data_IF_253896741168
#
_entry.id   IF_253896741168
#
_cell.length_a   1.000
_cell.length_b   1.000
_cell.length_c   1.000
_cell.angle_alpha   90.00
_cell.angle_beta   90.00
_cell.angle_gamma   90.00
#
_symmetry.space_group_name_H-M   'P 1'
#
loop_
_entity.id
_entity.type
_entity.pdbx_description
1 polymer ?
#
# COMPACT_ATOMS: atom_id res chain seq x y z
N UNK A 1 16.62 6.96 8.90
CA UNK A 1 15.84 5.77 8.62
C UNK A 1 15.62 5.49 7.40
N UNK A 2 15.72 3.53 7.15
CA UNK A 2 15.50 3.12 5.56
C UNK A 2 14.34 3.33 5.17
N UNK A 3 14.43 3.07 3.51
CA UNK A 3 13.19 2.93 2.78
C UNK A 3 13.09 2.10 1.40
N UNK A 4 12.66 2.08 1.29
CA UNK A 4 12.99 0.64 0.05
C UNK A 4 11.43 0.99 -0.79
N UNK A 5 11.62 0.72 -2.53
CA UNK A 5 10.40 1.08 -3.19
C UNK A 5 10.38 0.24 -3.93
N UNK A 6 9.33 -0.66 -4.21
CA UNK A 6 9.41 -2.06 -5.09
C UNK A 6 8.15 -1.34 -6.18
N UNK A 7 8.16 -1.96 -7.35
CA UNK A 7 7.67 -1.41 -8.29
C UNK A 7 6.91 -2.38 -9.13
N UNK A 8 7.64 -3.86 -9.03
CA UNK A 8 7.08 -4.39 -9.57
C UNK A 8 6.06 -5.20 -9.19
N UNK A 9 4.87 -5.71 -9.84
CA UNK A 9 3.47 -6.13 -9.92
C UNK A 9 3.62 -7.14 -9.05
N UNK A 10 4.48 -8.57 -9.57
CA UNK A 10 4.21 -9.57 -8.87
C UNK A 10 4.38 -9.26 -7.18
N UNK A 11 5.78 -9.27 -7.34
CA UNK A 11 6.75 -9.05 -5.73
C UNK A 11 5.57 -8.24 -4.98
N UNK A 12 4.91 -6.95 -5.70
CA UNK A 12 4.08 -5.81 -4.65
C UNK A 12 3.01 -7.19 -3.90
N UNK A 13 2.45 -7.79 -5.29
CA UNK A 13 1.42 -8.82 -4.72
C UNK A 13 1.09 -9.60 -3.86
N UNK A 14 2.44 -10.25 -3.86
CA UNK A 14 3.02 -11.58 -2.84
C UNK A 14 3.42 -11.02 -1.62
N UNK A 15 3.66 -9.69 -1.59
CA UNK A 15 4.15 -8.76 -0.35
C UNK A 15 2.73 -8.45 0.57
N UNK A 16 2.09 -7.58 0.03
CA UNK A 16 0.63 -7.50 0.26
C UNK A 16 0.36 -8.41 0.85
N UNK A 17 -0.28 -9.77 0.17
CA UNK A 17 -0.88 -10.72 0.82
C UNK A 17 -0.44 -11.08 1.86
N UNK A 18 1.16 -11.05 2.26
CA UNK A 18 1.81 -11.62 3.34
C UNK A 18 1.22 -10.38 4.35
N UNK A 19 1.46 -9.33 4.61
CA UNK A 19 1.80 -8.05 5.25
C UNK A 19 0.17 -8.01 5.52
N UNK A 20 -0.97 -8.39 4.73
CA UNK A 20 -2.13 -8.43 5.06
C UNK A 20 -3.26 -9.52 6.13
N UNK A 21 -1.70 -10.62 5.59
CA UNK A 21 -2.21 -11.40 6.44
C UNK A 21 -1.78 -11.62 8.06
N UNK A 22 -0.79 -10.78 8.16
CA UNK A 22 -0.31 -10.54 9.67
C UNK A 22 -1.23 -9.05 10.55
N UNK A 23 -2.09 -8.79 8.95
CA UNK A 23 -3.29 -7.62 10.02
C UNK A 23 -4.40 -8.45 9.95
N UNK A 24 -4.95 -9.89 9.76
CA UNK A 24 -5.93 -10.46 9.68
C UNK A 24 -6.96 -9.93 8.81
N UNK A 25 -6.41 -9.62 7.51
CA UNK A 25 -6.76 -8.88 6.55
C UNK A 25 -7.77 -7.72 7.08
N UNK A 26 -7.76 -7.00 7.94
CA UNK A 26 -9.04 -6.02 8.58
C UNK A 26 -7.57 -4.80 8.57
N UNK A 27 -8.54 -3.61 7.84
CA UNK A 27 -7.96 -2.25 7.92
C UNK A 27 -8.72 -1.34 8.14
N UNK A 28 -8.61 0.01 9.71
CA UNK A 28 -9.58 1.23 9.34
C UNK A 28 -9.63 1.94 8.47
N UNK A 29 -10.99 2.38 7.72
CA UNK A 29 -11.71 2.70 6.50
C UNK A 29 -10.50 4.01 6.68
N UNK A 30 -9.57 4.96 7.85
CA UNK A 30 -9.28 6.27 8.15
C UNK A 30 -7.65 5.70 7.00
N UNK A 31 -7.56 4.63 7.01
CA UNK A 31 -6.11 4.38 6.66
C UNK A 31 -5.82 4.53 5.18
N UNK A 32 -7.29 4.96 4.60
CA UNK A 32 -7.31 5.00 3.21
C UNK A 32 -7.48 6.81 2.95
N UNK A 33 -6.58 7.44 2.37
CA UNK A 33 -6.44 8.55 1.90
C UNK A 33 -7.70 9.17 1.33
N UNK A 34 -7.65 10.54 0.73
CA UNK A 34 -8.49 11.07 0.17
C UNK A 34 -8.42 10.73 -1.89
N UNK A 35 -6.72 10.09 -1.90
CA UNK A 35 -7.01 10.18 -3.35
C UNK A 35 -6.51 8.58 -3.69
N UNK A 36 -7.28 7.92 -2.64
CA UNK A 36 -7.05 6.54 -3.12
C UNK A 36 -5.59 5.73 -2.37
N UNK A 37 -4.71 6.27 -1.74
CA UNK A 37 -3.54 5.70 -1.24
C UNK A 37 -4.13 4.96 0.38
N UNK A 38 -2.92 3.41 0.50
CA UNK A 38 -3.25 3.00 1.69
C UNK A 38 -2.07 2.98 2.43
N UNK A 39 -2.49 3.46 3.65
CA UNK A 39 -1.07 3.35 4.40
C UNK A 39 -1.14 2.77 6.32
N UNK A 40 -0.32 1.78 6.16
CA UNK A 40 -0.67 1.34 7.44
C UNK A 40 1.12 0.30 7.95
N UNK A 41 1.11 0.30 9.45
CA UNK A 41 2.00 -0.12 10.09
C UNK A 41 2.55 -1.58 10.10
N UNK A 42 3.12 -2.31 10.60
CA UNK A 42 3.11 -3.46 11.48
C UNK A 42 4.51 -3.50 12.06
N UNK A 43 4.10 -3.65 13.44
CA UNK A 43 4.73 -3.42 14.48
C UNK A 43 6.78 -4.30 14.36
N UNK A 44 5.95 -6.01 14.24
CA UNK A 44 6.96 -6.71 14.40
C UNK A 44 7.53 -7.35 13.33
N UNK A 45 8.59 -7.09 12.59
CA UNK A 45 8.80 -8.02 10.92
C UNK A 45 8.64 -9.53 11.29
N UNK A 46 8.69 -10.14 12.38
CA UNK A 46 8.96 -11.65 12.30
C UNK A 46 7.19 -12.39 12.47
N UNK A 47 6.65 -11.23 12.23
CA UNK A 47 5.22 -12.00 12.01
C UNK A 47 4.93 -12.06 10.84
N UNK A 48 6.11 -11.89 9.78
CA UNK A 48 5.69 -12.17 8.91
C UNK A 48 6.05 -13.58 8.42
N UNK A 49 5.34 -14.78 7.25
CA UNK A 49 5.64 -16.26 7.00
C UNK A 49 7.37 -16.83 6.87
N UNK A 50 8.48 -15.72 6.12
CA UNK A 50 9.10 -16.01 5.39
C UNK A 50 10.40 -15.57 6.34
N UNK A 51 9.94 -14.77 7.35
CA UNK A 51 10.86 -13.82 8.38
C UNK A 51 11.14 -14.76 9.40
N UNK A 52 12.51 -15.34 9.88
CA UNK A 52 12.72 -15.81 10.84
C UNK A 52 13.67 -14.49 11.89
N UNK A 53 13.27 -15.05 13.38
CA UNK A 53 13.87 -13.96 13.84
C UNK A 53 15.55 -14.11 14.17
N UNK A 54 16.34 -13.04 13.47
CA UNK A 54 17.89 -13.10 14.18
C UNK A 54 18.03 -11.90 15.40
N UNK A 55 18.67 -12.92 16.29
CA UNK A 55 19.13 -11.72 17.30
C UNK A 55 20.04 -10.88 17.30
N UNK A 56 21.00 -10.90 15.93
CA UNK A 56 21.70 -9.84 15.68
C UNK A 56 21.34 -8.63 15.06
N UNK A 57 20.15 -8.82 14.72
CA UNK A 57 19.33 -7.82 14.05
C UNK A 57 18.28 -7.17 14.59
N UNK A 58 17.56 -8.04 15.72
CA UNK A 58 16.61 -7.27 16.84
C UNK A 58 14.99 -7.47 16.29
N UNK A 59 14.34 -6.66 16.48
CA UNK A 59 12.71 -6.57 16.46
C UNK A 59 12.78 -4.91 16.01
N UNK A 60 12.38 -4.96 14.88
CA UNK A 60 11.81 -4.01 14.11
C UNK A 60 10.19 -3.85 14.11
N UNK A 61 9.82 -2.83 13.49
CA UNK A 61 8.74 -2.55 12.81
C UNK A 61 8.78 -1.98 11.41
N UNK A 62 7.84 -1.97 10.34
CA UNK A 62 7.61 -0.99 9.48
C UNK A 62 6.79 -0.06 8.81
N UNK A 63 6.46 0.56 8.73
CA UNK A 63 5.53 1.58 7.81
C UNK A 63 4.96 1.24 6.56
N UNK A 64 4.11 0.47 6.16
CA UNK A 64 3.96 0.24 4.38
C UNK A 64 3.18 1.33 3.67
N UNK A 65 3.22 1.99 2.32
CA UNK A 65 2.91 2.97 2.15
C UNK A 65 2.22 2.96 0.21
N UNK A 66 0.94 2.63 0.00
CA UNK A 66 0.85 1.56 -0.64
C UNK A 66 0.21 2.80 -1.90
N UNK A 67 0.79 3.38 -3.29
CA UNK A 67 0.23 4.36 -3.57
C UNK A 67 -0.91 3.97 -4.82
N UNK A 68 -1.97 3.67 -5.34
CA UNK A 68 -3.12 3.64 -6.39
C UNK A 68 -3.10 4.93 -7.62
N UNK A 69 -2.72 4.26 -8.70
CA UNK A 69 -2.51 5.03 -9.36
C UNK A 69 -3.09 5.03 -11.23
N UNK A 70 -3.71 5.37 -11.74
CA UNK A 70 -4.16 5.29 -12.95
C UNK A 70 -2.87 5.61 -13.68
N UNK A 71 -2.89 4.13 -15.33
CA UNK A 71 -2.28 4.16 -16.40
C UNK A 71 -2.30 5.69 -16.86
N UNK A 72 -1.27 6.87 -16.80
CA UNK A 72 -1.63 8.32 -17.10
C UNK A 72 -0.91 9.29 -16.79
N UNK A 73 -0.82 9.06 -15.50
CA UNK A 73 0.29 9.41 -14.29
C UNK A 73 1.51 10.23 -14.93
N UNK A 74 2.53 9.19 -15.72
CA UNK A 74 3.27 9.92 -16.50
C UNK A 74 3.65 10.99 -16.59
N UNK A 75 2.44 11.46 -17.29
CA UNK A 75 2.28 13.28 -18.01
C UNK A 75 3.03 14.09 -17.04
N UNK A 76 2.69 13.99 -15.59
CA UNK A 76 2.98 14.85 -14.88
C UNK A 76 4.44 14.53 -14.24
N UNK A 77 4.59 13.51 -14.87
CA UNK A 77 6.31 13.64 -14.13
C UNK A 77 7.30 13.41 -15.21
N UNK A 78 6.63 13.48 -16.20
CA UNK A 78 8.04 13.92 -17.27
C UNK A 78 7.87 15.03 -17.25
N UNK A 79 9.92 14.81 -18.15
CA UNK A 79 10.17 16.71 -18.33
C UNK A 79 9.87 17.19 -19.74
N UNK A 80 9.46 17.05 -20.64
CA UNK A 80 8.88 17.08 -22.10
C UNK A 80 7.72 17.33 -21.78
N UNK A 81 6.82 18.39 -22.05
CA UNK A 81 5.50 18.27 -22.26
C UNK A 81 4.51 18.16 -20.64
N UNK A 82 5.31 18.80 -19.87
CA UNK A 82 4.55 18.32 -18.73
C UNK A 82 3.16 18.56 -18.25
N UNK A 83 2.20 18.27 -17.92
CA UNK A 83 0.91 18.72 -17.98
C UNK A 83 0.31 18.53 -16.20
N UNK A 84 -0.77 19.13 -15.69
CA UNK A 84 -1.24 18.52 -14.79
C UNK A 84 -2.62 17.55 -14.83
N UNK A 85 -2.46 16.35 -14.05
CA UNK A 85 -3.52 15.45 -14.21
C UNK A 85 -4.97 16.16 -13.43
N UNK A 86 -5.78 15.72 -14.61
CA UNK A 86 -7.07 16.46 -14.21
C UNK A 86 -7.72 15.63 -13.14
N UNK A 87 -8.70 16.11 -12.53
CA UNK A 87 -9.65 16.18 -11.15
C UNK A 87 -10.14 14.17 -11.35
N UNK A 88 -10.76 14.21 -12.99
CA UNK A 88 -11.54 13.01 -13.34
C UNK A 88 -10.57 12.08 -13.83
N UNK A 89 -9.27 12.08 -13.41
CA UNK A 89 -8.38 10.93 -13.47
C UNK A 89 -7.88 10.61 -12.53
N UNK A 90 -8.07 11.21 -10.98
CA UNK A 90 -7.57 10.79 -9.90
C UNK A 90 -8.08 10.07 -9.60
N UNK A 91 -7.58 8.50 -8.90
CA UNK A 91 -8.35 7.80 -7.69
C UNK A 91 -8.92 8.70 -6.64
N UNK A 92 -10.21 8.04 -6.14
CA UNK A 92 -10.74 8.48 -5.35
C UNK A 92 -11.00 7.72 -4.15
N UNK A 93 -10.97 8.36 -2.81
CA UNK A 93 -11.00 7.23 -1.22
C UNK A 93 -12.34 5.83 -1.71
N UNK A 94 -13.14 6.16 -2.37
CA UNK A 94 -14.29 5.25 -2.61
C UNK A 94 -13.97 3.94 -3.26
N UNK A 95 -13.42 4.58 -5.00
CA UNK A 95 -12.52 3.56 -5.51
C UNK A 95 -11.43 2.86 -4.58
N UNK A 96 -10.49 3.22 -4.37
CA UNK A 96 -9.46 3.11 -3.58
C UNK A 96 -9.79 1.92 -2.60
N UNK A 97 -10.74 1.92 -1.96
CA UNK A 97 -11.80 1.38 -0.87
C UNK A 97 -12.33 -0.23 -1.66
N UNK A 98 -12.64 -0.06 -2.87
CA UNK A 98 -13.55 -1.10 -3.51
C UNK A 98 -12.45 -1.88 -4.38
N UNK A 99 -11.84 -1.25 -4.29
CA UNK A 99 -10.09 -1.63 -5.20
C UNK A 99 -9.24 -2.55 -4.33
N UNK A 100 -9.15 -2.29 -3.69
CA UNK A 100 -8.57 -2.96 -2.27
C UNK A 100 -9.54 -4.51 -1.77
N UNK A 101 -10.64 -3.80 -1.15
CA UNK A 101 -11.93 -4.92 -1.48
C UNK A 101 -11.80 -5.87 -2.26
N UNK A 102 -11.60 -6.09 -3.73
CA UNK A 102 -12.00 -6.66 -4.50
C UNK A 102 -10.28 -7.30 -5.09
N UNK A 103 -9.37 -6.99 -4.75
CA UNK A 103 -8.42 -7.58 -5.27
C UNK A 103 -7.59 -8.48 -4.38
N UNK A 104 -7.93 -7.97 -2.77
CA UNK A 104 -7.15 -8.87 -1.71
C UNK A 104 -8.24 -8.90 -0.62
N UNK A 105 -9.57 -9.04 -0.61
CA UNK A 105 -10.44 -9.25 0.52
C UNK A 105 -10.59 -8.26 1.75
N UNK A 106 -9.90 -7.08 2.14
CA UNK A 106 -9.88 -6.36 2.50
C UNK A 106 -11.29 -6.30 3.38
N UNK A 107 -11.52 -6.21 4.75
CA UNK A 107 -12.76 -6.01 5.67
C UNK A 107 -12.04 -4.11 6.06
N UNK A 108 -12.74 -3.50 5.60
CA UNK A 108 -12.63 -1.88 6.07
C UNK A 108 -13.79 -1.75 7.42
N UNK A 109 -13.00 -1.86 8.64
CA UNK A 109 -13.96 -1.39 9.55
C UNK A 109 -14.13 0.66 9.45
N UNK A 110 -15.43 0.66 9.05
CA UNK A 110 -16.11 1.89 9.56
C UNK A 110 -16.64 2.22 10.45
N UNK A 111 -15.85 3.24 11.79
CA UNK A 111 -16.33 3.78 12.81
C UNK A 111 -17.46 4.42 12.66
#
# INVERSE_FOLDING_TARGET
GCKVTIRDPEKIKKFLEDAFWVREKTLPAYNIDMQGNLSFGIADYTDFPEMKYDPDIGIFGMDINVVLERPGHRVSRRRRLKAKIPISHRVTRAEGQTWFKKQFGLTLLEE
#
